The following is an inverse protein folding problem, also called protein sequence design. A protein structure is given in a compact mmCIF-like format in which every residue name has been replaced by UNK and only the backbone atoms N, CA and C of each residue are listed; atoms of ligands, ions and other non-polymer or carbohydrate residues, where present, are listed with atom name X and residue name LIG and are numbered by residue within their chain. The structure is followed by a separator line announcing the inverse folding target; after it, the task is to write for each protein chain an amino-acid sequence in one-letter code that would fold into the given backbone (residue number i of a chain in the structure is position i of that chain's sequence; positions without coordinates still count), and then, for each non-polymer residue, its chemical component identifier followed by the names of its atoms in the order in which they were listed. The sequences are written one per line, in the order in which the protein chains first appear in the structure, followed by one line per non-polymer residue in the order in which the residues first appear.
data_IF_356746945019
#
_entry.id   IF_356746945019
#
_cell.length_a   1.000
_cell.length_b   1.000
_cell.length_c   1.000
_cell.angle_alpha   90.00
_cell.angle_beta   90.00
_cell.angle_gamma   90.00
#
_symmetry.space_group_name_H-M   'P 1'
#
loop_
_entity.id
_entity.type
_entity.pdbx_description
1 polymer ?
#
# COMPACT_ATOMS: atom_id res chain seq x y z
N UNK A 1 -20.10 -26.41 -7.21
CA UNK A 1 -19.67 -24.79 -7.66
C UNK A 1 -18.67 -24.90 -8.97
N UNK A 2 -19.00 -24.54 -9.98
CA UNK A 2 -17.73 -24.66 -11.55
C UNK A 2 -17.04 -23.53 -11.61
N UNK A 3 -15.99 -23.83 -11.40
CA UNK A 3 -14.17 -22.99 -11.45
C UNK A 3 -14.31 -22.79 -13.21
N UNK A 4 -14.09 -20.95 -13.58
CA UNK A 4 -14.12 -20.88 -14.81
C UNK A 4 -12.46 -19.76 -14.74
N UNK A 5 -11.45 -20.32 -15.73
CA UNK A 5 -10.24 -19.79 -15.95
C UNK A 5 -10.61 -18.94 -17.31
N UNK A 6 -10.10 -17.27 -16.40
CA UNK A 6 -10.04 -16.25 -17.42
C UNK A 6 -9.00 -16.19 -18.30
N UNK A 7 -9.11 -15.52 -19.00
CA UNK A 7 -7.86 -15.21 -20.44
C UNK A 7 -6.72 -14.99 -19.80
N UNK A 8 -5.70 -15.08 -19.91
CA UNK A 8 -4.33 -14.62 -19.62
C UNK A 8 -4.19 -13.14 -20.21
N UNK A 9 -4.59 -12.16 -19.39
CA UNK A 9 -4.63 -10.75 -19.14
C UNK A 9 -3.06 -10.37 -19.08
N UNK A 10 -2.17 -10.89 -18.05
CA UNK A 10 -0.67 -10.55 -18.23
C UNK A 10 0.33 -11.80 -18.21
N UNK A 11 1.57 -11.62 -18.64
CA UNK A 11 2.57 -12.23 -18.29
C UNK A 11 3.09 -12.79 -17.01
N UNK A 12 2.73 -12.27 -16.21
CA UNK A 12 3.08 -12.22 -14.78
C UNK A 12 2.29 -12.89 -13.86
N UNK A 13 2.40 -13.67 -12.77
CA UNK A 13 1.09 -14.02 -11.57
C UNK A 13 0.48 -12.95 -11.18
N UNK A 14 -0.43 -12.99 -11.04
CA UNK A 14 -1.35 -12.40 -9.99
C UNK A 14 -0.77 -12.21 -8.63
N UNK A 15 -0.58 -11.27 -7.91
CA UNK A 15 -0.30 -10.98 -6.35
C UNK A 15 -0.86 -10.55 -5.64
N UNK A 16 -1.92 -9.72 -6.19
CA UNK A 16 -2.96 -9.68 -4.85
C UNK A 16 -4.39 -9.08 -5.69
N UNK A 17 -5.67 -9.24 -5.24
CA UNK A 17 -6.80 -9.18 -5.42
C UNK A 17 -7.77 -8.44 -4.21
N UNK A 18 -8.54 -7.08 -4.64
CA UNK A 18 -9.39 -6.99 -3.76
C UNK A 18 -10.60 -6.67 -4.23
N UNK A 19 -11.85 -6.61 -3.41
CA UNK A 19 -12.62 -6.03 -3.96
C UNK A 19 -13.44 -4.57 -3.40
N UNK A 20 -13.75 -3.74 -4.35
CA UNK A 20 -13.78 -2.12 -4.01
C UNK A 20 -15.47 -1.90 -4.59
N UNK A 21 -16.48 -1.56 -4.11
CA UNK A 21 -17.80 -0.76 -4.98
C UNK A 21 -17.83 -1.93 -6.24
N UNK A 22 -18.16 -3.09 -5.91
CA UNK A 22 -18.84 -4.25 -6.24
C UNK A 22 -17.45 -5.12 -7.99
N UNK A 23 -16.68 -4.34 -7.87
CA UNK A 23 -15.54 -4.22 -9.26
C UNK A 23 -14.33 -5.59 -8.40
N UNK A 24 -13.67 -6.14 -9.01
CA UNK A 24 -12.07 -6.57 -8.31
C UNK A 24 -11.56 -5.99 -9.13
N UNK A 25 -10.13 -5.49 -8.24
CA UNK A 25 -8.85 -5.19 -8.72
C UNK A 25 -7.88 -6.10 -8.70
N UNK A 26 -7.23 -6.27 -9.20
CA UNK A 26 -5.93 -6.96 -9.19
C UNK A 26 -4.58 -6.08 -9.77
N UNK A 27 -3.61 -6.78 -8.91
CA UNK A 27 -2.19 -6.40 -9.24
C UNK A 27 -1.52 -7.26 -9.90
N UNK A 28 -0.18 -7.20 -10.45
CA UNK A 28 0.06 -8.05 -10.95
C UNK A 28 1.54 -7.94 -10.43
N UNK A 29 2.78 -8.84 -10.56
CA UNK A 29 4.06 -8.93 -10.25
C UNK A 29 5.13 -8.07 -10.81
N UNK A 30 4.87 -7.65 -12.05
CA UNK A 30 5.62 -6.80 -13.13
C UNK A 30 4.43 -5.55 -12.59
N UNK A 31 3.52 -5.26 -11.84
CA UNK A 31 3.48 -3.82 -11.41
C UNK A 31 2.09 -3.54 -12.09
N UNK A 32 1.41 -4.35 -13.32
CA UNK A 32 0.40 -4.23 -14.06
C UNK A 32 -1.03 -4.17 -13.19
N UNK A 33 -1.65 -2.88 -13.35
CA UNK A 33 -2.98 -3.38 -12.24
C UNK A 33 -4.32 -3.73 -12.71
N UNK A 34 -5.34 -4.04 -12.86
CA UNK A 34 -6.66 -4.25 -13.56
C UNK A 34 -7.92 -4.09 -13.00
N UNK A 35 -8.69 -3.78 -13.31
CA UNK A 35 -10.46 -3.58 -12.69
C UNK A 35 -10.76 -5.60 -13.49
N UNK A 36 -12.15 -5.66 -12.85
CA UNK A 36 -12.62 -6.50 -13.50
C UNK A 36 -13.98 -6.40 -13.34
N UNK A 37 -15.02 -6.23 -14.53
CA UNK A 37 -16.37 -6.52 -14.17
C UNK A 37 -16.96 -8.06 -13.73
N UNK A 38 -17.80 -7.86 -12.47
CA UNK A 38 -17.65 -8.92 -12.33
C UNK A 38 -18.87 -10.03 -13.03
N UNK A 39 -19.54 -9.25 -13.83
CA UNK A 39 -20.99 -10.00 -14.65
C UNK A 39 -20.29 -10.21 -16.38
N UNK A 40 -19.29 -9.24 -17.00
CA UNK A 40 -18.71 -9.44 -18.25
C UNK A 40 -17.28 -10.48 -18.32
N UNK A 41 -16.75 -10.37 -16.64
CA UNK A 41 -15.09 -10.16 -16.76
C UNK A 41 -14.09 -9.89 -17.51
N UNK A 42 -14.62 -8.73 -18.25
CA UNK A 42 -13.80 -8.16 -18.89
C UNK A 42 -12.79 -7.50 -18.05
N UNK A 43 -11.32 -7.65 -18.47
CA UNK A 43 -10.85 -6.93 -17.61
C UNK A 43 -10.17 -5.22 -18.11
N UNK A 44 -10.25 -4.53 -17.52
CA UNK A 44 -9.39 -3.27 -18.25
C UNK A 44 -8.02 -2.81 -17.62
N UNK A 45 -7.25 -2.46 -18.23
CA UNK A 45 -5.83 -1.83 -17.70
C UNK A 45 -6.28 -0.30 -16.68
N UNK A 46 -5.69 -0.48 -15.42
CA UNK A 46 -5.56 0.94 -15.22
C UNK A 46 -4.55 1.81 -15.16
N UNK A 47 -4.09 2.67 -16.35
CA UNK A 47 -3.07 3.18 -16.87
C UNK A 47 -2.60 4.04 -15.73
N UNK A 48 -1.38 4.20 -15.16
CA UNK A 48 -0.77 5.02 -14.42
C UNK A 48 -0.13 5.98 -15.32
N UNK A 49 -0.03 7.60 -15.09
CA UNK A 49 0.67 8.41 -15.65
C UNK A 49 1.95 8.42 -15.67
N UNK A 50 3.00 7.76 -14.48
CA UNK A 50 4.16 7.57 -14.15
C UNK A 50 4.36 6.18 -13.82
N UNK A 51 5.17 5.76 -14.73
CA UNK A 51 5.82 4.36 -14.16
C UNK A 51 7.07 4.95 -13.50
N UNK A 52 6.31 4.32 -12.05
CA UNK A 52 7.22 3.97 -11.11
C UNK A 52 7.92 2.30 -10.77
N UNK A 53 8.71 2.38 -10.24
CA UNK A 53 9.43 0.68 -10.56
C UNK A 53 9.31 0.75 -9.34
N UNK A 54 8.11 0.16 -8.76
CA UNK A 54 7.82 -0.76 -7.20
C UNK A 54 6.95 -1.45 -7.51
N UNK A 55 7.19 -1.93 -5.66
CA UNK A 55 6.67 -2.90 -5.93
C UNK A 55 5.14 -2.02 -5.01
N UNK A 56 3.41 -2.79 -5.98
CA UNK A 56 2.51 -2.18 -5.83
C UNK A 56 1.30 -3.13 -4.65
N UNK A 57 1.09 -2.17 -3.85
CA UNK A 57 -0.18 -2.47 -2.90
C UNK A 57 -1.45 -1.93 -2.64
N UNK A 58 -2.61 -2.81 -2.96
CA UNK A 58 -4.28 -2.27 -2.97
C UNK A 58 -4.58 -2.28 -1.84
N UNK A 59 -4.93 -0.97 -1.09
CA UNK A 59 -5.65 -1.00 0.25
C UNK A 59 -7.24 -0.55 0.12
N UNK A 60 -7.80 -1.27 0.53
CA UNK A 60 -9.32 -0.81 0.24
C UNK A 60 -9.47 -0.57 1.41
N UNK A 61 -10.01 1.00 1.50
CA UNK A 61 -10.72 2.01 2.76
C UNK A 61 -12.64 1.77 2.94
N UNK A 62 -12.74 0.50 2.98
CA UNK A 62 -14.46 0.62 2.87
C UNK A 62 -14.55 0.26 1.22
N UNK A 63 -15.83 1.37 0.73
CA UNK A 63 -16.27 1.20 0.08
C UNK A 63 -16.08 2.68 -0.22
N UNK A 64 -15.18 3.55 0.19
CA UNK A 64 -15.01 4.88 -0.49
C UNK A 64 -14.38 5.25 -0.60
N UNK A 65 -12.88 4.51 -0.87
CA UNK A 65 -11.63 5.00 -1.54
C UNK A 65 -10.86 3.51 -1.22
N UNK A 66 -10.14 3.71 -3.02
CA UNK A 66 -9.23 2.76 -2.89
C UNK A 66 -7.91 3.16 -3.25
N UNK A 67 -6.70 3.12 -2.38
CA UNK A 67 -5.71 3.51 -2.64
C UNK A 67 -4.66 2.08 -3.15
N UNK A 68 -3.82 3.01 -3.67
CA UNK A 68 -2.95 2.01 -4.47
C UNK A 68 -1.17 2.75 -3.81
N UNK A 69 -0.64 1.86 -2.99
CA UNK A 69 1.26 2.17 -2.37
C UNK A 69 1.58 1.68 -3.34
N UNK A 70 3.02 2.33 -4.09
CA UNK A 70 3.97 1.98 -4.88
C UNK A 70 5.03 2.18 -3.89
N UNK A 71 5.52 0.90 -3.21
CA UNK A 71 6.83 1.35 -2.41
C UNK A 71 8.03 0.87 -3.78
N UNK A 72 9.54 2.21 -3.34
CA UNK A 72 10.23 1.93 -4.47
C UNK A 72 11.58 1.52 -3.36
N UNK A 73 12.41 0.34 -3.42
CA UNK A 73 13.74 0.00 -3.45
C UNK A 73 14.80 0.84 -4.32
N UNK A 74 15.36 1.82 -3.45
CA UNK A 74 16.34 2.48 -4.19
C UNK A 74 17.48 1.28 -5.30
N UNK A 75 18.11 1.52 -6.42
CA UNK A 75 18.68 0.58 -6.89
C UNK A 75 20.10 1.11 -6.61
N UNK A 76 20.45 0.30 -5.55
CA UNK A 76 22.07 0.66 -4.48
C UNK A 76 22.13 -1.25 -4.55
N UNK A 77 23.62 -0.98 -4.74
CA UNK A 77 24.97 -1.98 -4.30
C UNK A 77 24.44 -2.60 -2.53
N UNK A 78 24.07 -2.26 -2.05
CA UNK A 78 23.57 -1.87 -0.63
C UNK A 78 22.21 -1.58 -0.30
N UNK A 79 21.30 -2.46 -0.03
CA UNK A 79 20.11 -1.94 0.13
C UNK A 79 20.00 -0.88 1.51
N UNK A 80 19.80 0.53 1.09
CA UNK A 80 19.78 1.47 2.76
C UNK A 80 18.33 1.66 2.80
N UNK A 81 17.59 0.61 3.79
CA UNK A 81 15.95 0.53 3.89
C UNK A 81 15.94 1.81 4.45
N UNK A 82 16.94 2.97 4.65
CA UNK A 82 16.20 4.37 5.24
C UNK A 82 15.72 5.36 4.64
N UNK A 83 16.29 4.62 3.32
CA UNK A 83 15.97 5.91 1.95
C UNK A 83 14.81 5.28 1.11
N UNK A 84 14.17 3.79 1.70
CA UNK A 84 12.68 3.20 1.53
C UNK A 84 11.59 4.71 0.79
N UNK A 85 11.57 4.59 0.27
CA UNK A 85 10.19 5.76 -0.13
C UNK A 85 8.74 5.20 -0.95
N UNK A 86 8.04 5.91 -0.41
CA UNK A 86 6.56 5.36 -0.97
C UNK A 86 5.60 6.49 -1.70
N UNK A 87 4.80 5.99 -2.66
CA UNK A 87 3.81 6.82 -3.70
C UNK A 87 2.57 6.37 -2.85
N UNK A 88 1.46 7.65 -3.04
CA UNK A 88 0.37 6.40 -2.50
C UNK A 88 -0.33 7.12 -3.64
N UNK A 89 -1.58 6.77 -4.25
CA UNK A 89 -2.22 7.51 -5.09
C UNK A 89 -3.81 6.61 -5.04
N UNK A 90 -4.63 7.67 -5.23
CA UNK A 90 -5.81 7.50 -4.75
C UNK A 90 -6.52 7.19 -6.18
N UNK A 91 -8.00 5.77 -6.11
CA UNK A 91 -8.40 6.37 -8.00
C UNK A 91 -9.76 6.86 -7.73
N UNK A 92 -9.29 7.52 -9.13
CA UNK A 92 -10.34 7.93 -9.66
C UNK A 92 -10.81 6.93 -10.72
N UNK A 93 -12.44 7.04 -10.23
CA UNK A 93 -13.34 5.89 -10.92
C UNK A 93 -13.65 6.32 -12.57
N UNK A 94 -14.02 7.61 -12.45
CA UNK A 94 -14.89 8.01 -12.96
C UNK A 94 -14.19 8.69 -14.59
N UNK A 95 -12.56 8.89 -14.30
CA UNK A 95 -11.38 8.73 -15.03
C UNK A 95 -10.69 7.84 -15.09
N UNK A 96 -10.98 6.68 -14.35
CA UNK A 96 -10.18 5.49 -14.40
C UNK A 96 -8.22 5.62 -14.42
N UNK A 97 -7.89 6.39 -13.31
CA UNK A 97 -6.87 6.84 -13.29
C UNK A 97 -6.60 6.83 -11.70
N UNK A 98 -5.26 6.80 -11.44
CA UNK A 98 -4.82 7.08 -10.30
C UNK A 98 -4.07 8.25 -10.14
N UNK A 99 -4.57 8.83 -9.37
CA UNK A 99 -4.52 10.29 -8.97
C UNK A 99 -2.96 10.58 -7.53
N UNK A 100 -2.28 10.75 -7.83
CA UNK A 100 -1.40 10.87 -6.31
C UNK A 100 -1.82 11.71 -5.26
N UNK A 101 -1.51 11.12 -4.11
CA UNK A 101 -2.02 11.89 -2.94
C UNK A 101 -1.37 12.00 -2.15
N UNK A 102 -1.15 12.53 -1.06
CA UNK A 102 -0.01 13.35 -0.04
C UNK A 102 -0.71 13.00 1.33
N UNK A 103 -2.06 13.59 1.37
CA UNK A 103 -3.53 13.53 2.30
C UNK A 103 -4.33 12.26 2.14
N UNK A 104 -4.35 11.63 3.48
CA UNK A 104 -4.96 10.20 3.56
C UNK A 104 -6.13 10.74 4.20
N UNK A 105 -6.02 11.78 5.16
CA UNK A 105 -7.31 12.57 6.10
C UNK A 105 -6.80 11.34 7.21
N UNK A 106 -7.80 11.13 8.37
CA UNK A 106 -7.78 10.53 9.09
C UNK A 106 -7.73 9.01 9.17
N UNK A 107 -7.00 8.07 7.68
CA UNK A 107 -6.91 7.04 7.72
C UNK A 107 -5.23 6.91 7.74
N UNK A 108 -5.11 5.65 8.57
CA UNK A 108 -4.45 4.62 8.60
C UNK A 108 -4.23 3.42 7.39
N UNK A 109 -2.75 3.23 6.86
CA UNK A 109 -2.99 2.31 6.10
C UNK A 109 -2.16 1.10 6.72
N UNK A 110 -2.48 -0.26 6.51
CA UNK A 110 -2.13 -1.83 6.88
C UNK A 110 -1.76 -2.25 6.12
N UNK A 111 0.05 -2.82 5.42
CA UNK A 111 0.55 -3.01 4.68
C UNK A 111 0.87 -4.41 5.09
N UNK A 112 0.73 -5.85 4.47
CA UNK A 112 1.82 -6.69 4.64
C UNK A 112 1.88 -8.39 4.17
N UNK A 113 2.14 -8.98 4.82
CA UNK A 113 1.68 -10.48 4.21
C UNK A 113 0.16 -10.93 4.62
N UNK A 114 -0.74 -10.74 5.38
CA UNK A 114 -1.90 -10.97 6.19
C UNK A 114 -2.94 -10.00 5.38
N UNK A 115 -2.67 -9.15 4.46
CA UNK A 115 -3.44 -8.32 3.61
C UNK A 115 -3.25 -7.39 3.82
N UNK A 116 -4.13 -6.07 2.98
CA UNK A 116 -3.84 -4.65 3.31
C UNK A 116 -5.06 -3.74 3.68
N UNK A 117 -5.09 -3.30 4.87
CA UNK A 117 -6.20 -2.31 5.37
C UNK A 117 -6.11 -1.19 6.03
N UNK A 118 -7.10 -0.67 6.22
CA UNK A 118 -7.36 0.97 6.01
C UNK A 118 -8.32 0.76 7.81
N UNK A 119 -7.95 1.66 8.44
CA UNK A 119 -8.50 2.15 9.55
C UNK A 119 -8.80 3.51 9.47
N UNK A 120 -9.55 3.97 10.73
CA UNK A 120 -9.51 6.00 11.06
C UNK A 120 -8.17 5.81 12.18
N UNK A 121 -7.64 6.55 12.07
CA UNK A 121 -6.72 6.68 13.50
C UNK A 121 -7.21 6.84 14.67
N UNK A 122 -8.31 7.28 15.18
CA UNK A 122 -9.53 7.49 16.44
C UNK A 122 -9.78 6.38 16.62
N UNK A 123 -10.39 4.92 15.82
CA UNK A 123 -9.95 4.31 15.89
C UNK A 123 -8.50 3.01 16.98
N UNK A 124 -7.88 3.64 16.51
CA UNK A 124 -6.54 3.11 17.16
C UNK A 124 -6.31 4.10 18.95
N UNK A 125 -5.79 3.22 19.62
CA UNK A 125 -5.77 3.39 21.08
C UNK A 125 -4.56 5.63 21.20
N UNK A 126 -5.31 5.52 21.99
CA UNK A 126 -4.32 7.24 22.53
C UNK A 126 -2.84 6.55 22.91
N UNK A 127 -2.22 7.34 21.88
CA UNK A 127 -0.96 7.08 22.89
C UNK A 127 0.35 5.48 21.95
N UNK A 128 -0.65 4.74 20.77
CA UNK A 128 -0.28 4.01 20.13
C UNK A 128 1.16 4.58 19.17
N UNK A 129 1.42 5.41 18.86
CA UNK A 129 2.15 6.29 17.93
C UNK A 129 2.02 6.59 16.88
N UNK A 130 0.63 5.66 16.23
CA UNK A 130 0.14 5.90 15.03
C UNK A 130 -1.07 7.36 15.13
N UNK A 131 -1.03 8.16 14.53
CA UNK A 131 -2.00 8.78 14.29
C UNK A 131 -2.73 8.70 12.54
N UNK A 132 -3.41 9.35 12.19
CA UNK A 132 -4.20 9.68 11.22
C UNK A 132 -3.15 10.46 10.33
N UNK A 133 -3.61 10.03 8.40
CA UNK A 133 -2.18 10.51 8.08
C UNK A 133 -0.74 9.58 7.68
N UNK A 134 -0.27 8.45 8.29
CA UNK A 134 0.43 7.30 7.83
C UNK A 134 -0.02 6.03 7.48
N UNK A 135 1.07 5.46 7.42
CA UNK A 135 1.22 3.71 7.43
C UNK A 135 1.95 2.98 7.79
N UNK A 136 1.88 1.93 7.88
CA UNK A 136 2.26 0.67 8.73
C UNK A 136 2.80 -0.16 7.51
N UNK A 137 4.10 -0.93 7.15
CA UNK A 137 4.22 -1.77 6.37
C UNK A 137 4.45 -2.71 7.40
N UNK A 138 4.59 -4.18 7.60
CA UNK A 138 4.31 -5.45 8.59
C UNK A 138 5.08 -6.51 8.13
N UNK A 139 5.32 -6.12 6.41
CA UNK A 139 6.12 -6.94 5.21
C UNK A 139 7.10 -6.40 4.63
N UNK A 140 8.11 -5.79 5.15
CA UNK A 140 9.15 -4.60 4.30
C UNK A 140 9.73 -5.66 4.23
N UNK A 141 10.96 -5.55 3.07
CA UNK A 141 12.29 -6.16 3.78
C UNK A 141 12.85 -6.02 5.50
N UNK A 142 13.17 -6.49 5.60
CA UNK A 142 14.33 -6.85 7.14
C UNK A 142 13.35 -7.46 7.81
N UNK A 143 12.48 -7.72 7.62
CA UNK A 143 11.53 -8.19 8.37
C UNK A 143 10.82 -7.13 9.87
N UNK A 144 11.07 -5.96 9.77
CA UNK A 144 10.42 -4.98 10.47
C UNK A 144 9.41 -4.27 10.05
N UNK A 145 9.28 -3.39 11.32
CA UNK A 145 7.84 -2.88 11.25
C UNK A 145 8.50 -1.44 10.64
N UNK A 146 7.50 -1.04 9.58
CA UNK A 146 8.19 0.15 9.33
C UNK A 146 6.63 1.17 9.04
N UNK A 147 7.23 2.29 9.94
CA UNK A 147 6.58 3.68 10.23
C UNK A 147 6.31 4.57 9.09
N UNK A 148 5.45 5.35 8.00
CA UNK A 148 5.73 6.02 6.86
C UNK A 148 4.71 6.84 7.02
N UNK A 149 5.37 8.69 7.07
CA UNK A 149 4.48 9.29 6.80
C UNK A 149 4.88 10.19 5.75
N UNK A 150 4.25 10.90 5.24
CA UNK A 150 4.30 11.97 4.32
C UNK A 150 5.41 13.12 4.47
N UNK A 151 6.45 13.90 3.40
CA UNK A 151 7.26 15.12 3.50
C UNK A 151 7.98 15.15 4.81
N UNK A 152 8.28 13.70 5.42
CA UNK A 152 9.24 13.81 6.49
C UNK A 152 10.79 14.26 5.74
N UNK A 153 11.56 15.11 6.62
CA UNK A 153 13.21 15.91 6.42
C UNK A 153 13.70 14.59 6.46
N UNK A 154 15.06 14.71 5.52
CA UNK A 154 15.99 13.63 5.88
C UNK A 154 17.38 14.68 5.87
N UNK A 155 17.92 13.88 6.05
CA UNK A 155 19.46 14.59 6.28
C UNK A 155 20.36 14.84 5.28
N UNK A 156 19.70 14.48 4.40
CA UNK A 156 19.90 14.98 2.18
C UNK A 156 18.63 16.02 1.92
N UNK A 157 19.47 16.92 1.87
CA UNK A 157 18.96 18.01 1.27
C UNK A 157 18.91 18.28 -0.29
N UNK A 158 19.02 17.35 -1.14
CA UNK A 158 18.37 16.57 -2.22
C UNK A 158 17.46 15.97 -2.30
N UNK A 159 16.95 15.09 -1.26
CA UNK A 159 15.81 14.20 -1.68
C UNK A 159 14.40 14.85 -1.80
N UNK A 160 13.31 14.38 -2.84
CA UNK A 160 12.20 14.93 -3.08
C UNK A 160 11.18 14.60 -2.07
N UNK A 161 10.86 15.64 -1.11
CA UNK A 161 9.85 15.74 -0.18
C UNK A 161 8.57 14.88 -0.65
N UNK A 162 8.16 15.13 -1.80
CA UNK A 162 6.69 14.57 -2.13
C UNK A 162 6.57 13.38 -2.17
N UNK A 163 7.80 12.28 -1.57
CA UNK A 163 7.25 11.11 -1.26
C UNK A 163 6.80 10.56 0.41
N UNK A 164 6.44 9.51 0.46
CA UNK A 164 6.32 8.96 2.00
C UNK A 164 7.48 8.34 2.07
N UNK A 165 7.54 8.35 3.71
CA UNK A 165 9.22 7.71 4.62
C UNK A 165 9.19 7.40 5.17
N UNK A 166 10.24 6.34 5.62
CA UNK A 166 10.30 6.16 6.91
C UNK A 166 10.38 7.24 8.26
N UNK A 167 9.10 7.29 9.19
CA UNK A 167 9.39 8.13 10.51
C UNK A 167 10.03 7.05 11.63
N UNK A 168 11.20 7.59 12.00
CA UNK A 168 11.73 6.67 12.72
C UNK A 168 11.46 7.59 14.64
N UNK A 169 10.04 7.87 14.75
CA UNK A 169 9.36 8.70 15.72
C UNK A 169 9.59 7.22 17.18
N UNK A 170 9.10 6.32 16.50
CA UNK A 170 8.45 5.18 17.20
C UNK A 170 9.23 3.99 16.63
N UNK A 171 8.77 3.11 17.47
CA UNK A 171 10.04 1.74 16.95
C UNK A 171 8.57 0.92 16.86
N UNK A 172 8.52 -0.39 16.41
CA UNK A 172 7.78 -1.65 16.83
C UNK A 172 7.73 -2.51 16.36
N UNK A 173 7.64 -3.81 17.10
CA UNK A 173 7.89 -4.89 17.48
C UNK A 173 6.21 -5.95 17.42
N UNK A 174 6.89 -6.68 16.16
CA UNK A 174 5.69 -7.91 15.94
C UNK A 174 5.14 -8.58 17.34
N UNK A 175 4.82 -8.48 18.26
CA UNK A 175 4.39 -9.68 19.56
C UNK A 175 3.84 -10.94 19.19
N UNK A 176 2.57 -10.98 18.18
CA UNK A 176 2.26 -12.14 16.84
C UNK A 176 1.76 -11.72 16.06
N UNK A 177 2.32 -13.44 15.30
CA UNK A 177 1.77 -13.52 13.43
C UNK A 177 0.77 -14.21 13.53
N UNK A 178 0.23 -14.97 14.72
CA UNK A 178 -0.59 -16.32 14.53
C UNK A 178 -2.34 -15.54 14.15
N UNK A 179 -2.76 -16.24 13.14
CA UNK A 179 -3.94 -16.44 12.53
C UNK A 179 -5.24 -16.13 13.93
N UNK A 180 -6.42 -15.69 13.82
CA UNK A 180 -6.78 -14.52 13.04
C UNK A 180 -6.04 -13.11 13.53
N UNK A 181 -5.10 -13.25 14.37
CA UNK A 181 -4.58 -11.71 14.78
C UNK A 181 -3.23 -11.21 15.04
N UNK A 182 -3.07 -10.22 14.55
CA UNK A 182 -2.15 -9.78 14.46
C UNK A 182 -1.85 -8.67 15.68
N UNK A 183 -0.72 -9.18 16.45
CA UNK A 183 -0.55 -8.04 17.60
C UNK A 183 0.92 -7.36 17.58
N UNK A 184 0.75 -5.92 17.69
CA UNK A 184 2.05 -5.06 17.50
C UNK A 184 2.14 -4.29 18.98
N UNK A 185 3.31 -4.43 19.36
CA UNK A 185 3.97 -3.42 20.31
C UNK A 185 4.54 -1.74 20.23
N UNK A 186 4.17 -1.04 19.99
CA UNK A 186 4.87 0.69 19.47
C UNK A 186 5.93 0.44 21.02
N UNK A 187 6.91 0.82 20.56
CA UNK A 187 7.99 1.44 21.52
C UNK A 187 8.35 2.47 21.33
N UNK A 188 8.24 3.36 23.09
CA UNK A 188 8.93 4.82 22.73
C UNK A 188 10.52 5.06 23.01
#
# INVERSE_FOLDING_TARGET
MRWMRLKEISIASCKDVVSFRSRFYAVFLNGNVFVFDPYSLEATPLIHSQPFRSQKYLVPSGNEELFLVEGTIPDADVIDFGRLTCRVSRLDEEAREWVVVSDLGDRVLFIGEHGNVSCSGKELPDGCGVSGNSMLFTDWPGHEIYFCKYGVETEYAEDDLNFWRLSREYGASVLNKSPPVVALRIED
#
